data_IF_189266670974
#
_entry.id   IF_189266670974
#
_cell.length_a   1.000
_cell.length_b   1.000
_cell.length_c   1.000
_cell.angle_alpha   90.00
_cell.angle_beta   90.00
_cell.angle_gamma   90.00
#
_symmetry.space_group_name_H-M   'P 1'
#
loop_
_entity.id
_entity.type
_entity.pdbx_description
1 polymer ?
#
# COMPACT_ATOMS: atom_id res chain seq x y z
N UNK A 1 2.28 5.34 21.60
CA UNK A 1 1.22 4.60 21.14
C UNK A 1 1.79 3.02 20.53
N UNK A 2 0.89 2.23 20.60
CA UNK A 2 1.15 0.59 19.98
C UNK A 2 1.26 0.38 19.11
N UNK A 3 1.89 -0.84 18.80
CA UNK A 3 2.11 -1.16 17.37
C UNK A 3 1.61 -2.52 17.14
N UNK A 4 1.21 -2.75 15.49
CA UNK A 4 1.09 -4.28 15.80
C UNK A 4 1.87 -4.72 14.10
N UNK A 5 2.29 -5.40 13.62
CA UNK A 5 3.04 -5.89 12.38
C UNK A 5 1.96 -7.27 12.41
N UNK A 6 1.33 -6.98 10.93
CA UNK A 6 0.42 -7.69 10.03
C UNK A 6 1.35 -8.74 8.87
N UNK A 7 1.27 -9.90 8.36
CA UNK A 7 1.57 -10.88 7.43
C UNK A 7 0.60 -11.12 6.37
N UNK A 8 0.82 -11.08 5.80
CA UNK A 8 -0.12 -11.93 4.99
C UNK A 8 0.40 -12.40 3.76
N UNK A 9 0.33 -13.59 3.57
CA UNK A 9 0.87 -14.52 3.02
C UNK A 9 -0.18 -15.04 2.12
N UNK A 10 -0.01 -14.38 0.49
CA UNK A 10 -0.87 -14.18 -0.52
C UNK A 10 -0.09 -15.42 -1.71
N UNK A 11 -0.59 -16.32 -2.06
CA UNK A 11 -0.26 -16.92 -3.45
C UNK A 11 0.01 -16.05 -4.89
N UNK A 12 -1.14 -15.35 -4.53
CA UNK A 12 -1.57 -14.55 -6.10
C UNK A 12 -2.66 -13.51 -5.66
N UNK A 13 -2.43 -11.99 -6.33
CA UNK A 13 -2.84 -10.98 -6.14
C UNK A 13 -3.07 -10.22 -7.48
N UNK A 14 -3.99 -9.69 -7.47
CA UNK A 14 -4.49 -8.60 -8.61
C UNK A 14 -4.67 -7.11 -7.91
N UNK A 15 -3.71 -6.42 -8.29
CA UNK A 15 -3.59 -4.78 -7.79
C UNK A 15 -3.40 -4.16 -8.50
N UNK A 16 -5.00 -3.71 -9.56
CA UNK A 16 -5.01 -3.28 -10.59
C UNK A 16 -4.19 -2.11 -10.77
N UNK A 17 -3.68 -1.60 -11.56
CA UNK A 17 -2.54 -0.28 -12.19
C UNK A 17 -3.17 0.33 -13.25
N UNK A 18 -3.88 0.82 -13.58
CA UNK A 18 -4.70 1.52 -14.57
C UNK A 18 -5.32 0.81 -15.84
N UNK A 19 -5.51 -0.95 -15.09
CA UNK A 19 -6.29 -2.09 -16.18
C UNK A 19 -6.15 -3.20 -15.78
N UNK A 20 -7.04 -3.98 -16.31
CA UNK A 20 -7.27 -5.19 -15.49
C UNK A 20 -5.81 -6.17 -16.22
N UNK A 21 -5.31 -5.77 -17.27
CA UNK A 21 -3.68 -6.67 -18.09
C UNK A 21 -2.29 -6.44 -17.26
N UNK A 22 -2.55 -5.46 -15.78
CA UNK A 22 -1.51 -4.81 -15.03
C UNK A 22 -2.08 -4.73 -13.43
N UNK A 23 -1.06 -5.33 -12.60
CA UNK A 23 -0.74 -5.49 -11.22
C UNK A 23 0.09 -4.72 -10.88
N UNK A 24 -0.04 -4.47 -9.60
CA UNK A 24 1.62 -4.30 -8.59
C UNK A 24 1.46 -4.90 -7.61
N UNK A 25 2.61 -4.97 -6.84
CA UNK A 25 3.51 -5.76 -6.38
C UNK A 25 3.02 -5.63 -5.20
N UNK A 26 2.58 -4.12 -4.07
CA UNK A 26 2.54 -3.76 -2.69
C UNK A 26 0.74 -3.79 -3.41
N UNK A 27 -0.24 -3.15 -1.98
CA UNK A 27 -1.71 -2.52 -2.32
C UNK A 27 -1.44 -1.18 -1.15
N UNK A 28 -1.92 0.16 -1.76
CA UNK A 28 -2.20 1.07 -1.51
C UNK A 28 -2.47 0.98 0.13
N UNK A 29 -3.19 1.47 1.03
CA UNK A 29 -3.48 1.56 2.30
C UNK A 29 -5.00 1.78 1.96
N UNK A 30 -5.28 2.96 1.22
CA UNK A 30 -6.78 3.03 0.94
C UNK A 30 -7.48 2.12 0.29
N UNK A 31 -6.70 0.97 -0.49
CA UNK A 31 -7.52 -0.29 -0.37
C UNK A 31 -7.95 -1.08 0.21
N UNK A 32 -6.72 -1.61 1.06
CA UNK A 32 -6.87 -1.98 2.72
C UNK A 32 -8.01 -1.83 2.96
N UNK A 33 -7.93 0.18 3.21
CA UNK A 33 -9.00 0.36 4.59
C UNK A 33 -10.72 0.63 3.49
N UNK A 34 -10.46 0.40 2.20
CA UNK A 34 -11.95 0.23 1.84
C UNK A 34 -12.53 -1.13 2.18
N UNK A 35 -11.52 -1.76 1.68
CA UNK A 35 -11.77 -3.29 2.22
C UNK A 35 -12.01 -4.03 3.72
N UNK A 36 -11.60 -3.07 4.74
CA UNK A 36 -11.63 -2.81 6.23
C UNK A 36 -13.47 -2.16 6.10
N UNK A 37 -13.88 -0.93 5.78
CA UNK A 37 -15.30 -0.39 5.42
C UNK A 37 -15.77 -1.33 5.45
N UNK A 38 -15.78 -1.75 4.09
CA UNK A 38 -16.87 -2.64 3.54
C UNK A 38 -16.90 -4.16 4.44
N UNK A 39 -15.83 -4.56 5.51
CA UNK A 39 -16.35 -5.20 6.06
C UNK A 39 -16.90 -5.32 7.20
N UNK A 40 -16.46 -4.04 7.84
CA UNK A 40 -16.96 -2.98 9.13
C UNK A 40 -18.59 -3.28 8.97
N UNK A 41 -18.84 -3.00 7.77
CA UNK A 41 -20.28 -2.98 7.44
C UNK A 41 -20.96 -3.96 7.56
N UNK A 42 -20.22 -5.06 6.39
CA UNK A 42 -20.99 -6.39 6.78
C UNK A 42 -20.74 -7.44 8.55
N UNK A 43 -19.86 -7.06 8.94
CA UNK A 43 -19.88 -7.44 10.73
C UNK A 43 -20.92 -6.45 11.39
N UNK A 44 -21.16 -5.40 11.39
CA UNK A 44 -22.04 -4.48 12.24
C UNK A 44 -22.72 -3.21 11.79
N UNK A 45 -22.91 -3.24 10.28
CA UNK A 45 -23.57 -2.16 9.43
C UNK A 45 -22.53 -0.46 9.59
N UNK A 46 -23.61 0.05 9.75
CA UNK A 46 -23.19 1.67 9.89
C UNK A 46 -22.36 1.71 11.71
N UNK A 47 -23.02 1.22 12.44
CA UNK A 47 -22.32 1.69 13.89
C UNK A 47 -20.57 1.13 13.47
N UNK A 48 -20.55 0.57 13.39
CA UNK A 48 -18.96 -0.58 13.10
C UNK A 48 -18.44 0.26 11.82
N UNK A 49 -18.56 0.77 10.61
CA UNK A 49 -18.22 1.37 9.85
C UNK A 49 -17.67 2.63 10.69
N UNK A 50 -18.75 3.23 11.32
CA UNK A 50 -18.95 4.50 12.02
C UNK A 50 -18.23 4.75 13.41
N UNK A 51 -17.73 3.56 13.64
CA UNK A 51 -16.78 3.42 15.17
C UNK A 51 -15.05 3.27 14.14
N UNK A 52 -15.01 2.55 13.25
CA UNK A 52 -13.50 2.97 12.42
C UNK A 52 -13.23 3.80 11.84
N UNK A 53 -14.23 4.48 10.82
CA UNK A 53 -13.90 6.07 10.64
C UNK A 53 -13.77 6.98 11.73
N UNK A 54 -14.13 6.75 13.15
CA UNK A 54 -13.89 7.56 14.49
C UNK A 54 -12.48 7.52 14.82
N UNK A 55 -11.69 6.37 14.59
CA UNK A 55 -10.53 5.82 15.37
C UNK A 55 -9.65 7.54 14.30
N UNK A 56 -8.94 7.69 15.13
CA UNK A 56 -8.06 9.39 15.55
C UNK A 56 -6.70 9.17 14.90
N UNK A 57 -6.38 8.11 16.30
CA UNK A 57 -5.04 7.72 16.48
C UNK A 57 -4.40 6.37 15.73
N UNK A 58 -5.21 5.36 14.59
CA UNK A 58 -4.94 4.65 13.94
C UNK A 58 -4.43 5.34 12.56
N UNK A 59 -2.95 4.45 12.43
CA UNK A 59 -2.63 4.85 11.16
C UNK A 59 -1.96 3.67 10.39
N UNK A 60 -2.07 3.32 9.60
CA UNK A 60 -1.48 1.80 8.32
C UNK A 60 -0.37 2.27 7.36
N UNK A 61 0.44 1.59 7.28
CA UNK A 61 1.60 1.50 5.67
C UNK A 61 0.52 1.28 5.08
N UNK A 62 1.21 1.19 3.72
CA UNK A 62 0.43 0.53 2.44
C UNK A 62 1.03 -1.13 2.99
N UNK A 63 0.13 -1.49 2.51
CA UNK A 63 1.05 -3.34 2.58
C UNK A 63 2.07 -3.73 1.39
N UNK A 64 3.33 -3.85 1.89
CA UNK A 64 4.56 -3.50 1.59
C UNK A 64 4.77 -5.60 1.42
N UNK A 65 6.18 -5.49 0.70
CA UNK A 65 6.32 -6.88 0.81
C UNK A 65 7.27 -7.08 1.52
N UNK A 66 7.67 -8.43 1.66
CA UNK A 66 8.22 -9.35 2.97
C UNK A 66 9.03 -10.58 2.27
N UNK A 67 10.03 -11.12 2.18
CA UNK A 67 10.91 -12.21 1.85
C UNK A 67 11.58 -12.83 3.25
N UNK A 68 11.29 -13.92 3.52
CA UNK A 68 11.35 -14.34 4.36
C UNK A 68 11.37 -13.63 5.75
N UNK A 69 12.42 -13.34 6.37
CA UNK A 69 12.47 -12.29 7.88
C UNK A 69 12.23 -11.32 7.81
N UNK A 70 13.00 -10.97 6.61
CA UNK A 70 13.17 -9.50 5.64
C UNK A 70 11.48 -8.72 5.75
N UNK A 71 11.31 -8.41 6.45
CA UNK A 71 10.31 -6.51 5.97
C UNK A 71 10.73 -5.57 5.15
N UNK A 72 10.62 -5.79 3.37
CA UNK A 72 11.08 -4.42 2.77
C UNK A 72 10.52 -3.71 2.79
N UNK A 73 10.69 -2.09 2.84
CA UNK A 73 10.21 -0.97 2.75
C UNK A 73 10.42 -0.29 1.35
N UNK A 74 9.60 0.74 0.79
CA UNK A 74 9.68 1.13 -0.40
C UNK A 74 11.33 1.98 -0.70
N UNK A 75 12.02 1.97 -1.67
CA UNK A 75 12.95 3.22 -2.02
C UNK A 75 12.20 4.34 -1.95
N UNK A 76 12.93 5.53 -0.89
CA UNK A 76 13.32 6.25 -0.60
C UNK A 76 13.45 6.97 -1.56
N UNK A 77 12.58 8.05 -2.26
CA UNK A 77 12.85 8.94 -3.59
C UNK A 77 13.79 10.18 -2.75
N UNK A 78 14.70 9.98 -2.43
CA UNK A 78 16.04 10.70 -2.15
C UNK A 78 17.33 10.56 -3.66
N UNK A 79 17.41 12.04 -3.75
CA UNK A 79 18.73 11.60 -4.80
C UNK A 79 20.06 11.16 -4.17
N UNK A 80 20.14 10.06 -4.83
CA UNK A 80 21.55 9.25 -5.00
C UNK A 80 22.18 10.18 -5.11
N UNK A 81 23.50 10.59 -4.79
CA UNK A 81 24.64 11.19 -4.77
C UNK A 81 25.17 10.68 -6.42
N UNK A 82 25.60 11.73 -7.42
CA UNK A 82 25.18 10.96 -8.59
C UNK A 82 26.61 10.76 -9.66
N UNK A 83 27.34 9.84 -8.59
CA UNK A 83 28.83 9.68 -9.15
C UNK A 83 28.60 8.06 -9.47
N UNK A 84 27.85 6.92 -9.41
CA UNK A 84 28.32 6.33 -9.46
C UNK A 84 27.81 5.76 -11.24
N UNK A 85 28.84 5.01 -11.59
CA UNK A 85 28.67 4.22 -12.99
C UNK A 85 27.28 4.11 -13.60
N UNK A 86 27.67 4.15 -15.13
CA UNK A 86 26.06 3.67 -15.48
C UNK A 86 25.38 2.23 -15.28
N UNK A 87 26.07 1.33 -15.19
CA UNK A 87 25.10 0.36 -14.03
C UNK A 87 25.05 0.22 -12.86
N UNK A 88 25.49 0.64 -11.98
CA UNK A 88 25.21 1.00 -10.54
C UNK A 88 23.65 1.86 -11.03
N UNK A 89 23.68 2.91 -11.89
CA UNK A 89 22.26 3.55 -12.07
C UNK A 89 21.19 2.80 -12.81
N UNK A 90 21.42 1.70 -13.43
CA UNK A 90 20.63 0.80 -13.78
C UNK A 90 20.00 -0.37 -12.62
N UNK A 91 21.24 -0.57 -12.06
CA UNK A 91 20.75 -1.91 -10.70
C UNK A 91 19.83 -0.75 -9.65
N UNK A 92 20.69 0.55 -9.32
CA UNK A 92 19.23 1.12 -8.53
C UNK A 92 17.83 1.41 -8.65
N UNK A 93 17.70 1.91 -10.00
CA UNK A 93 15.97 1.93 -10.49
C UNK A 93 15.53 0.89 -10.55
N UNK A 94 16.13 -0.54 -10.89
CA UNK A 94 15.23 -1.73 -10.37
C UNK A 94 14.96 -1.93 -9.51
N UNK A 95 15.60 -1.36 -7.90
CA UNK A 95 15.44 -1.34 -6.70
C UNK A 95 14.29 -1.13 -6.48
N UNK A 96 13.06 -1.57 -6.04
CA UNK A 96 11.53 -0.93 -5.71
C UNK A 96 11.60 -1.03 -4.45
N UNK A 97 11.77 -2.22 -3.41
CA UNK A 97 11.86 -2.18 -2.36
C UNK A 97 13.29 -2.89 -1.76
N UNK A 98 13.68 -2.58 0.02
CA UNK A 98 14.82 -3.01 0.38
C UNK A 98 14.63 -3.35 2.07
N UNK A 99 15.31 -4.03 2.38
CA UNK A 99 15.18 -4.26 4.02
C UNK A 99 15.20 -3.30 4.51
N UNK A 100 14.26 -2.61 5.83
CA UNK A 100 14.61 -1.10 6.35
C UNK A 100 15.79 -1.18 7.38
N UNK A 101 16.70 -2.44 7.78
CA UNK A 101 17.85 -2.40 8.57
C UNK A 101 19.16 -1.94 7.24
N UNK A 102 18.53 -2.02 5.91
CA UNK A 102 19.92 -1.37 4.35
C UNK A 102 19.38 -0.35 4.43
N UNK A 103 18.35 0.60 4.76
CA UNK A 103 18.17 2.41 4.51
C UNK A 103 19.46 2.90 4.69
N UNK A 104 20.41 2.69 5.88
CA UNK A 104 21.20 3.51 5.79
C UNK A 104 22.60 3.30 5.05
N UNK A 105 22.78 1.86 4.60
CA UNK A 105 23.81 1.39 3.81
C UNK A 105 23.05 1.85 1.89
N UNK A 106 22.03 1.90 1.94
CA UNK A 106 21.53 2.44 0.60
C UNK A 106 21.58 3.69 0.39
N UNK A 107 21.42 4.51 1.51
CA UNK A 107 21.70 6.35 1.38
C UNK A 107 22.93 6.76 1.68
N UNK A 108 23.75 6.28 2.30
CA UNK A 108 25.36 6.73 1.70
C UNK A 108 26.12 5.84 0.67
N UNK A 109 25.46 4.56 -0.11
CA UNK A 109 25.82 4.42 -1.05
C UNK A 109 26.85 3.29 -1.05
N UNK A 110 26.99 2.28 0.01
CA UNK A 110 27.63 1.10 0.58
C UNK A 110 27.00 0.24 0.53
N UNK A 111 25.47 0.02 -0.05
CA UNK A 111 24.68 -1.16 -0.02
C UNK A 111 25.02 -2.00 -1.33
N UNK A 112 24.99 -3.48 -1.47
CA UNK A 112 25.01 -4.20 -2.61
C UNK A 112 23.73 -3.90 -3.36
N UNK A 113 24.23 -3.50 -4.33
CA UNK A 113 22.94 -2.88 -5.10
C UNK A 113 22.39 -4.39 -6.09
N UNK A 114 23.83 -5.24 -6.43
CA UNK A 114 23.34 -6.31 -7.30
C UNK A 114 22.91 -7.65 -6.05
N UNK A 115 22.87 -7.56 -4.87
CA UNK A 115 22.04 -8.07 -4.20
C UNK A 115 20.50 -7.62 -3.92
N UNK A 116 20.62 -6.40 -3.55
CA UNK A 116 19.06 -5.95 -3.90
C UNK A 116 18.05 -5.97 -4.95
N UNK A 117 18.89 -5.66 -6.18
CA UNK A 117 18.23 -6.08 -7.28
C UNK A 117 18.08 -7.37 -7.17
N UNK A 118 18.59 -8.49 -6.91
CA UNK A 118 18.36 -9.58 -7.02
C UNK A 118 17.65 -9.85 -6.14
N UNK A 119 17.24 -9.85 -4.78
CA UNK A 119 16.42 -9.72 -4.12
C UNK A 119 14.70 -9.37 -4.66
N UNK A 120 14.25 -8.40 -5.44
CA UNK A 120 13.40 -8.21 -6.09
C UNK A 120 12.43 -9.58 -6.86
N UNK A 121 13.49 -10.49 -7.03
CA UNK A 121 12.99 -11.81 -8.02
C UNK A 121 12.41 -12.53 -6.55
N UNK A 122 12.72 -12.42 -5.55
CA UNK A 122 12.50 -13.06 -4.57
C UNK A 122 11.37 -12.68 -3.89
N UNK A 123 10.80 -12.00 -4.11
CA UNK A 123 9.32 -11.08 -3.68
C UNK A 123 7.98 -12.11 -4.56
N UNK A 124 8.33 -12.12 -6.09
CA UNK A 124 7.82 -12.98 -7.16
C UNK A 124 7.95 -12.27 -8.12
N UNK A 125 7.20 -12.72 -9.28
CA UNK A 125 6.66 -12.21 -10.42
C UNK A 125 5.57 -11.91 -10.99
N UNK A 126 5.67 -10.46 -11.99
CA UNK A 126 4.53 -9.99 -12.99
C UNK A 126 3.79 -11.95 -14.26
N UNK A 127 2.83 -11.78 -13.90
CA UNK A 127 2.31 -12.42 -14.85
C UNK A 127 0.79 -12.62 -14.93
N UNK A 128 0.15 -13.17 -16.72
CA UNK A 128 -0.72 -12.77 -16.88
C UNK A 128 -1.59 -13.87 -17.49
N UNK A 129 -2.50 -13.95 -16.96
CA UNK A 129 -3.78 -15.04 -17.97
C UNK A 129 -4.53 -14.62 -18.88
N UNK A 130 -4.75 -15.19 -19.59
CA UNK A 130 -5.90 -15.17 -20.61
C UNK A 130 -7.10 -15.91 -20.17
N UNK A 131 -8.16 -14.82 -20.29
CA UNK A 131 -9.32 -15.96 -20.33
C UNK A 131 -10.30 -15.68 -21.19
N UNK A 132 -11.26 -15.98 -21.68
CA UNK A 132 -12.62 -15.74 -22.37
C UNK A 132 -13.71 -15.74 -21.71
N UNK A 133 -14.38 -14.44 -21.94
CA UNK A 133 -15.86 -14.68 -21.95
C UNK A 133 -16.86 -15.34 -22.88
N UNK A 134 -17.66 -15.99 -21.84
CA UNK A 134 -18.52 -16.77 -23.36
C UNK A 134 -19.90 -16.34 -22.83
N UNK A 135 -20.59 -15.32 -23.71
CA UNK A 135 -21.59 -14.70 -23.54
C UNK A 135 -23.09 -16.29 -24.29
N UNK A 136 -24.05 -15.96 -23.67
CA UNK A 136 -25.37 -16.76 -23.69
C UNK A 136 -25.91 -16.03 -25.15
N UNK A 137 -25.88 -17.19 -26.48
CA UNK A 137 -26.31 -16.36 -27.57
C UNK A 137 -25.24 -15.57 -28.45
N UNK A 138 -24.20 -15.41 -28.16
CA UNK A 138 -22.99 -15.14 -29.07
C UNK A 138 -21.90 -16.54 -29.50
N UNK A 139 -21.77 -16.64 -30.67
CA UNK A 139 -20.73 -17.75 -31.23
C UNK A 139 -19.77 -17.59 -30.96
N UNK A 140 -18.96 -16.31 -30.86
CA UNK A 140 -17.60 -16.18 -30.38
C UNK A 140 -17.48 -15.99 -28.89
N UNK A 141 -16.09 -16.58 -28.14
CA UNK A 141 -16.07 -16.01 -27.02
C UNK A 141 -14.95 -14.96 -27.12
N UNK A 142 -14.90 -13.42 -26.26
CA UNK A 142 -14.74 -13.00 -26.05
C UNK A 142 -13.52 -12.81 -25.38
N UNK A 143 -12.11 -12.74 -25.98
CA UNK A 143 -10.86 -12.82 -24.68
C UNK A 143 -10.31 -11.76 -24.45
N UNK A 144 -10.05 -11.55 -23.09
CA UNK A 144 -9.22 -10.27 -22.37
C UNK A 144 -8.09 -11.07 -21.40
N UNK A 145 -7.25 -10.23 -20.34
CA UNK A 145 -6.11 -10.72 -20.04
C UNK A 145 -6.32 -9.86 -18.81
N UNK A 146 -5.73 -10.79 -17.58
CA UNK A 146 -6.10 -10.32 -16.29
C UNK A 146 -4.39 -10.36 -15.90
N UNK A 147 -3.51 -8.88 -15.31
CA UNK A 147 -2.41 -9.17 -14.97
C UNK A 147 -2.59 -9.75 -13.48
N UNK A 148 -1.35 -10.42 -12.81
CA UNK A 148 -1.74 -10.76 -11.53
C UNK A 148 0.17 -10.63 -11.16
N UNK A 149 0.29 -10.60 -9.86
CA UNK A 149 1.77 -11.12 -9.32
C UNK A 149 1.11 -12.03 -8.26
N UNK A 150 2.24 -12.81 -8.55
CA UNK A 150 2.55 -13.99 -8.00
C UNK A 150 3.49 -14.01 -7.00
N UNK A 151 3.42 -14.13 -5.98
CA UNK A 151 4.71 -14.60 -4.79
C UNK A 151 5.21 -15.62 -4.77
N UNK A 152 6.51 -15.40 -4.37
CA UNK A 152 7.23 -17.06 -4.30
C UNK A 152 6.63 -17.18 -2.41
N UNK A 153 7.28 -18.52 -2.50
CA UNK A 153 6.72 -19.26 -1.10
C UNK A 153 6.90 -18.56 0.07
N UNK A 154 8.14 -17.74 0.30
CA UNK A 154 8.70 -17.29 1.27
C UNK A 154 8.22 -15.81 1.24
N UNK A 155 7.14 -15.56 0.73
CA UNK A 155 6.93 -13.75 0.47
C UNK A 155 5.96 -13.83 0.36
N UNK A 156 5.64 -12.57 0.54
CA UNK A 156 4.11 -11.90 0.94
C UNK A 156 3.69 -10.48 1.09
N UNK A 157 3.24 -10.33 1.80
CA UNK A 157 2.87 -8.27 1.95
C UNK A 157 2.68 -8.72 3.33
N UNK A 158 3.32 -7.21 4.20
CA UNK A 158 3.22 -7.09 5.37
C UNK A 158 2.42 -5.48 5.81
N UNK A 159 1.92 -5.23 6.75
CA UNK A 159 1.18 -3.68 7.57
C UNK A 159 1.75 -3.88 8.69
N UNK A 160 2.45 -2.58 8.94
CA UNK A 160 2.54 -2.25 10.16
C UNK A 160 1.35 -0.74 10.36
N UNK A 161 0.59 -1.54 11.83
CA UNK A 161 -0.50 -0.38 12.24
C UNK A 161 -0.22 0.33 13.47
N UNK A 162 -0.39 1.74 13.77
CA UNK A 162 -0.03 1.92 14.75
C UNK A 162 -1.84 3.05 15.30
N UNK A 163 -1.85 2.51 16.80
CA UNK A 163 -3.03 3.29 17.27
C UNK A 163 -3.52 3.11 19.08
N UNK A 164 -4.34 3.51 19.28
CA UNK A 164 -4.73 3.08 20.87
C UNK A 164 -4.96 1.67 20.76
N UNK A 165 -5.29 0.50 21.74
CA UNK A 165 -5.11 -0.77 22.00
C UNK A 165 -6.55 -0.75 21.60
N UNK A 166 -7.88 0.16 21.53
CA UNK A 166 -8.99 -0.38 21.20
C UNK A 166 -9.22 0.15 19.90
N UNK A 167 -8.46 0.85 19.18
CA UNK A 167 -8.37 0.80 17.39
C UNK A 167 -7.82 -0.12 17.20
N UNK A 168 -6.73 -0.44 17.38
CA UNK A 168 -5.80 -1.72 16.98
C UNK A 168 -6.21 -2.93 17.18
N UNK A 169 -7.29 -3.01 18.42
CA UNK A 169 -8.48 -4.76 18.69
C UNK A 169 -9.26 -4.45 17.23
N UNK A 170 -9.98 -3.42 16.73
CA UNK A 170 -10.71 -3.21 15.71
C UNK A 170 -10.33 -3.97 14.66
N UNK A 171 -8.91 -2.96 14.16
CA UNK A 171 -8.47 -3.16 13.41
C UNK A 171 -8.45 -5.31 12.81
N UNK A 172 -7.32 -5.61 13.85
CA UNK A 172 -7.51 -7.06 14.29
C UNK A 172 -8.48 -7.68 14.02
N UNK A 173 -9.77 -7.30 14.48
CA UNK A 173 -11.06 -7.95 14.15
C UNK A 173 -11.46 -8.17 13.20
N UNK A 174 -11.58 -6.72 12.25
CA UNK A 174 -11.92 -6.58 10.91
C UNK A 174 -10.95 -7.24 9.91
N UNK A 175 -9.93 -7.33 10.01
CA UNK A 175 -8.66 -8.29 8.90
C UNK A 175 -8.96 -9.81 8.87
N UNK A 176 -9.39 -10.26 10.35
CA UNK A 176 -9.69 -11.39 10.17
C UNK A 176 -10.94 -11.91 9.37
N UNK A 177 -11.17 -10.90 8.88
CA UNK A 177 -12.98 -11.37 8.63
C UNK A 177 -12.98 -11.22 6.94
N UNK A 178 -11.91 -10.39 6.90
CA UNK A 178 -11.77 -10.38 5.41
C UNK A 178 -10.62 -11.65 4.73
N UNK A 179 -11.72 -12.16 3.42
CA UNK A 179 -11.40 -13.59 3.04
C UNK A 179 -10.29 -13.45 2.05
N UNK A 180 -10.12 -12.25 0.93
CA UNK A 180 -9.72 -12.24 0.06
C UNK A 180 -9.71 -10.42 -0.37
N UNK A 181 -8.32 -9.96 -0.99
CA UNK A 181 -8.13 -8.74 -1.06
C UNK A 181 -7.64 -8.44 -2.37
N UNK A 182 -8.42 -7.18 -3.12
CA UNK A 182 -7.88 -6.44 -4.60
C UNK A 182 -8.96 -7.55 -5.56
N UNK A 183 -8.57 -6.99 -6.64
CA UNK A 183 -9.88 -7.62 -7.74
C UNK A 183 -9.65 -9.55 -8.12
N UNK A 184 -10.49 -9.69 -8.89
CA UNK A 184 -10.04 -11.17 -9.49
C UNK A 184 -10.58 -12.01 -8.49
N UNK A 185 -11.27 -12.05 -7.26
CA UNK A 185 -11.19 -12.66 -5.70
C UNK A 185 -11.87 -13.96 -5.80
N UNK A 186 -13.08 -13.80 -6.77
CA UNK A 186 -14.07 -14.93 -7.39
C UNK A 186 -13.37 -15.73 -8.12
N UNK A 187 -11.98 -15.28 -9.29
CA UNK A 187 -11.34 -16.51 -9.60
C UNK A 187 -10.11 -16.66 -8.77
N UNK A 188 -10.25 -16.88 -7.10
CA UNK A 188 -9.14 -17.37 -6.15
C UNK A 188 -8.10 -16.04 -6.04
N UNK A 189 -8.22 -15.24 -6.44
CA UNK A 189 -6.89 -14.13 -6.32
C UNK A 189 -7.42 -13.55 -5.16
N UNK A 190 -6.04 -12.89 -3.94
CA UNK A 190 -5.87 -12.05 -3.33
C UNK A 190 -6.50 -13.12 -2.05
N UNK A 191 -6.76 -14.14 -1.62
CA UNK A 191 -6.81 -15.17 -0.82
C UNK A 191 -5.14 -14.99 -0.29
N UNK A 192 -5.69 -14.88 1.62
CA UNK A 192 -4.09 -14.47 2.21
C UNK A 192 -4.44 -15.68 3.47
N UNK A 193 -3.49 -16.09 4.01
CA UNK A 193 -3.30 -16.06 5.85
C UNK A 193 -3.23 -14.78 6.51
N UNK A 194 -3.18 -14.78 7.69
CA UNK A 194 -3.10 -13.13 8.25
C UNK A 194 -1.96 -13.93 9.51
N UNK A 195 -0.96 -13.26 9.88
CA UNK A 195 -0.59 -13.77 11.21
C UNK A 195 -0.04 -12.15 11.57
N UNK A 196 -0.66 -12.73 13.34
CA UNK A 196 0.47 -10.85 13.75
C UNK A 196 1.27 -11.38 14.86
N UNK A 197 2.03 -10.14 14.61
CA UNK A 197 3.45 -10.26 15.58
C UNK A 197 3.68 -8.67 16.35
N UNK A 198 4.77 -9.02 16.85
CA UNK A 198 5.28 -7.47 17.38
C UNK A 198 5.68 -6.85 16.05
N UNK A 199 6.20 -5.85 16.11
CA UNK A 199 6.87 -4.69 14.77
C UNK A 199 8.47 -4.81 15.36
N UNK A 200 9.62 -5.16 14.48
CA UNK A 200 10.99 -5.19 14.77
C UNK A 200 11.10 -3.57 14.74
N UNK A 201 12.34 -3.28 15.54
CA UNK A 201 12.78 -2.10 16.23
C UNK A 201 13.22 -1.33 14.63
N UNK A 202 13.91 -1.82 13.64
CA UNK A 202 14.09 -1.24 12.76
C UNK A 202 12.88 -0.61 12.03
N UNK A 203 11.53 -1.01 12.43
CA UNK A 203 10.34 -0.55 11.51
C UNK A 203 9.54 0.73 12.44
N UNK A 204 10.21 0.72 13.64
CA UNK A 204 9.44 2.17 14.62
C UNK A 204 9.61 3.40 13.85
N UNK A 205 8.10 3.59 13.88
CA UNK A 205 7.57 4.71 13.02
C UNK A 205 8.42 6.00 14.16
N UNK A 206 8.72 7.38 12.94
CA UNK A 206 8.83 8.56 13.96
C UNK A 206 8.43 9.81 12.97
N UNK A 207 8.66 10.51 13.72
CA UNK A 207 8.32 12.08 13.28
C UNK A 207 9.20 12.92 13.72
N UNK A 208 10.32 12.51 14.60
CA UNK A 208 11.09 13.50 14.93
C UNK A 208 12.24 13.25 14.30
N UNK A 209 12.51 13.44 12.83
CA UNK A 209 13.58 13.74 12.35
C UNK A 209 13.71 14.80 11.39
N UNK A 210 14.68 14.70 10.45
CA UNK A 210 15.14 15.95 9.70
C UNK A 210 14.71 15.66 8.10
N UNK A 211 14.68 14.58 8.14
CA UNK A 211 14.22 13.16 6.87
C UNK A 211 13.01 12.41 6.89
N UNK A 212 12.01 12.39 6.77
CA UNK A 212 11.05 11.51 6.97
C UNK A 212 10.47 10.96 5.84
N UNK A 213 10.66 9.50 5.40
CA UNK A 213 10.05 8.72 4.54
C UNK A 213 8.57 8.12 4.64
N UNK A 214 7.88 8.28 4.08
CA UNK A 214 6.32 7.76 4.19
C UNK A 214 6.28 6.51 3.83
N UNK A 215 5.78 5.49 4.28
CA UNK A 215 5.54 3.91 4.38
C UNK A 215 4.04 3.97 3.87
N UNK A 216 3.28 4.87 3.55
CA UNK A 216 1.65 5.02 3.33
C UNK A 216 1.59 5.94 2.05
N UNK A 217 0.91 5.67 1.06
CA UNK A 217 0.58 6.33 0.29
C UNK A 217 -0.85 7.41 0.77
N UNK A 218 -0.03 8.36 1.10
CA UNK A 218 -0.66 9.56 2.16
C UNK A 218 -0.83 10.91 1.17
N UNK A 219 -1.80 11.55 1.49
CA UNK A 219 -1.96 13.18 1.06
C UNK A 219 -2.43 13.94 2.95
N UNK A 220 -1.72 15.39 2.80
CA UNK A 220 -1.90 16.11 4.14
C UNK A 220 -3.32 16.76 3.57
N UNK A 221 -3.59 17.37 4.67
CA UNK A 221 -4.98 17.94 4.49
C UNK A 221 -4.32 19.58 3.76
N UNK A 222 -5.09 20.04 3.56
CA UNK A 222 -5.00 21.47 2.68
C UNK A 222 -4.61 22.82 3.40
N UNK A 223 -4.71 22.33 4.59
CA UNK A 223 -3.99 23.36 5.87
C UNK A 223 -2.23 23.30 5.90
N UNK A 224 -1.42 21.84 5.43
CA UNK A 224 -0.82 21.21 5.62
C UNK A 224 0.21 20.90 4.67
N UNK A 225 -0.42 21.08 3.78
CA UNK A 225 -0.23 20.85 1.98
C UNK A 225 1.23 21.35 1.83
N UNK A 226 1.17 23.39 1.97
CA UNK A 226 2.11 24.22 2.01
C UNK A 226 3.54 23.58 2.18
N UNK A 227 3.20 23.18 4.15
CA UNK A 227 4.73 23.02 4.83
C UNK A 227 4.83 21.96 4.69
N UNK A 228 4.17 20.54 4.11
CA UNK A 228 4.69 19.16 4.01
C UNK A 228 5.42 19.46 3.15
N UNK A 229 6.00 20.16 1.58
CA UNK A 229 5.86 20.80 0.75
C UNK A 229 7.31 21.20 0.52
N UNK A 230 7.65 21.82 1.45
CA UNK A 230 8.94 21.95 1.87
C UNK A 230 10.09 21.42 2.00
N UNK A 231 10.80 21.69 1.11
CA UNK A 231 11.67 20.41 0.95
C UNK A 231 11.51 19.25 0.87
N UNK A 232 10.15 18.84 0.38
CA UNK A 232 9.69 17.33 0.32
C UNK A 232 10.80 16.95 -1.18
N UNK A 233 10.82 15.55 -0.96
CA UNK A 233 10.83 14.90 -2.71
C UNK A 233 10.32 13.42 -2.51
N UNK A 234 9.32 13.61 -3.77
CA UNK A 234 7.68 12.59 -3.94
C UNK A 234 7.75 11.96 -4.81
N UNK A 235 6.84 11.18 -4.96
CA UNK A 235 6.10 11.02 -6.39
C UNK A 235 4.36 10.93 -6.23
N UNK A 236 3.99 11.53 -6.99
CA UNK A 236 2.12 11.66 -6.94
C UNK A 236 2.08 10.28 -7.88
N UNK A 237 1.18 9.57 -7.23
CA UNK A 237 0.32 8.89 -7.67
C UNK A 237 -1.17 9.05 -8.11
N UNK A 238 -2.23 8.87 -8.89
CA UNK A 238 -3.64 8.61 -9.05
C UNK A 238 -4.53 7.50 -8.53
N UNK A 239 -5.21 7.88 -7.24
CA UNK A 239 -6.09 6.98 -7.25
C UNK A 239 -7.82 7.72 -8.07
N UNK A 240 -7.52 6.23 -8.54
CA UNK A 240 -9.36 6.22 -9.27
C UNK A 240 -9.91 4.80 -9.34
N UNK A 241 -11.04 4.89 -9.75
CA UNK A 241 -11.97 4.00 -9.83
C UNK A 241 -13.37 3.48 -9.78
N UNK A 242 -13.95 2.92 -9.72
CA UNK A 242 -15.46 2.62 -9.61
C UNK A 242 -15.65 2.01 -7.92
N UNK A 243 -17.01 2.68 -7.48
CA UNK A 243 -17.26 2.51 -5.96
C UNK A 243 -18.03 0.47 -6.51
N UNK A 244 -16.94 -0.16 -5.17
CA UNK A 244 -17.55 -1.40 -4.72
C UNK A 244 -18.64 -1.54 -3.66
N UNK A 245 -19.78 -0.69 -4.30
CA UNK A 245 -20.92 -1.07 -3.92
C UNK A 245 -22.27 -1.20 -4.40
N UNK A 246 -23.47 -2.38 -4.17
CA UNK A 246 -24.58 -2.30 -4.92
C UNK A 246 -25.61 -1.46 -4.33
N UNK A 247 -25.21 -0.80 -2.87
CA UNK A 247 -26.26 0.28 -3.01
C UNK A 247 -26.01 1.93 -3.38
N UNK A 248 -24.56 1.92 -3.91
CA UNK A 248 -24.40 3.42 -4.20
C UNK A 248 -25.15 3.98 -5.57
N UNK A 249 -25.12 3.23 -6.80
CA UNK A 249 -26.20 3.73 -7.47
C UNK A 249 -26.22 2.93 -8.55
N UNK A 250 -27.64 3.06 -8.58
CA UNK A 250 -27.98 2.33 -10.24
C UNK A 250 -27.31 1.49 -10.76
N UNK A 251 -26.29 2.10 -11.70
CA UNK A 251 -25.13 1.96 -12.37
C UNK A 251 -23.64 1.70 -11.75
N UNK A 252 -22.55 1.17 -11.96
CA UNK A 252 -21.50 1.56 -11.74
C UNK A 252 -20.84 2.34 -11.79
N UNK A 253 -20.92 3.50 -10.60
CA UNK A 253 -20.11 4.86 -10.58
C UNK A 253 -18.92 4.85 -10.33
N UNK A 254 -18.03 5.94 -11.15
CA UNK A 254 -16.72 5.97 -10.78
C UNK A 254 -16.47 7.35 -9.18
N UNK A 255 -15.62 7.02 -8.34
CA UNK A 255 -15.45 7.60 -7.20
C UNK A 255 -14.07 8.97 -7.98
N UNK A 256 -14.42 10.03 -7.48
CA UNK A 256 -13.76 11.55 -7.53
C UNK A 256 -12.06 10.28 -7.54
N UNK A 257 -11.58 11.28 -8.47
CA UNK A 257 -9.97 11.15 -8.59
C UNK A 257 -9.30 12.04 -7.79
N UNK A 258 -8.28 10.92 -6.95
CA UNK A 258 -7.45 11.83 -5.88
C UNK A 258 -5.90 11.50 -6.66
N UNK A 259 -4.92 12.60 -5.99
CA UNK A 259 -3.47 12.57 -5.98
C UNK A 259 -2.58 12.47 -4.83
N UNK A 260 -2.24 11.31 -4.39
CA UNK A 260 -1.59 11.04 -3.24
C UNK A 260 -0.15 11.31 -3.30
N UNK A 261 0.18 11.45 -2.50
CA UNK A 261 2.40 10.84 -2.38
C UNK A 261 2.54 9.36 -2.07
N UNK A 262 3.19 9.07 -3.35
CA UNK A 262 3.26 7.39 -2.91
C UNK A 262 4.49 7.02 -1.37
N UNK A 263 4.43 5.96 -1.31
CA UNK A 263 4.88 5.61 -0.21
C UNK A 263 6.50 5.40 -0.42
N UNK A 264 7.26 5.90 -0.11
CA UNK A 264 9.17 6.09 -0.59
C UNK A 264 8.90 7.36 -0.56
N UNK A 265 8.15 8.01 -0.56
CA UNK A 265 8.01 9.88 -0.73
C UNK A 265 9.08 9.91 0.79
N UNK A 266 9.35 11.32 0.36
CA UNK A 266 10.41 11.96 1.71
C UNK A 266 10.04 13.42 1.98
N UNK A 267 9.91 13.68 3.45
CA UNK A 267 9.64 15.29 3.43
C UNK A 267 10.43 15.61 4.70
N UNK A 268 10.93 16.60 4.79
CA UNK A 268 11.50 17.91 6.04
C UNK A 268 10.82 17.22 7.17
N UNK A 269 9.23 17.55 7.17
CA UNK A 269 8.21 18.04 8.31
C UNK A 269 7.10 16.66 7.82
N UNK A 270 6.68 16.30 9.31
CA UNK A 270 5.57 15.37 9.47
C UNK A 270 4.60 16.17 8.19
N UNK A 271 3.23 15.38 8.60
CA UNK A 271 1.68 15.74 8.09
C UNK A 271 0.81 14.59 8.72
N UNK A 272 -0.41 15.24 9.15
CA UNK A 272 -1.77 13.79 9.82
C UNK A 272 -2.20 13.56 8.82
N UNK A 273 -2.47 14.42 7.49
CA UNK A 273 -3.10 13.58 6.77
C UNK A 273 -5.17 12.96 7.15
N UNK A 274 -6.05 11.93 6.14
CA UNK A 274 -7.03 12.37 6.64
C UNK A 274 -7.45 11.03 5.98
N UNK A 275 -8.95 11.30 6.54
CA UNK A 275 -10.23 9.82 5.31
C UNK A 275 -10.90 10.98 4.50
N UNK A 276 -10.36 11.22 3.47
CA UNK A 276 -11.28 11.78 2.41
C UNK A 276 -12.62 10.76 1.86
N UNK A 277 -14.05 11.97 1.83
CA UNK A 277 -14.88 11.01 0.95
C UNK A 277 -14.52 11.57 0.00
N UNK A 278 -14.09 10.34 -1.15
CA UNK A 278 -14.15 10.72 -2.60
C UNK A 278 -15.59 10.03 -3.03
N UNK A 279 -16.70 10.60 -2.41
CA UNK A 279 -18.25 9.88 -3.45
C UNK A 279 -18.41 11.10 -4.31
N UNK A 280 -18.78 10.65 -5.00
CA UNK A 280 -19.52 10.93 -6.98
C UNK A 280 -20.40 11.20 -6.85
N UNK A 281 -22.11 12.02 -6.81
CA UNK A 281 -23.22 11.27 -6.63
C UNK A 281 -24.30 10.40 -6.74
N UNK A 282 -23.34 9.71 -5.35
CA UNK A 282 -23.83 8.37 -4.88
C UNK A 282 -24.62 8.52 -3.69
N UNK A 283 -25.42 7.21 -3.31
CA UNK A 283 -26.37 7.46 -1.96
C UNK A 283 -25.75 7.25 -0.93
N UNK A 284 -24.25 7.09 -0.87
CA UNK A 284 -23.22 7.60 0.48
C UNK A 284 -21.87 7.27 0.56
N UNK A 285 -21.32 8.40 1.54
CA UNK A 285 -19.93 8.69 1.79
C UNK A 285 -19.21 7.46 1.06
N UNK A 286 -17.88 7.67 0.49
CA UNK A 286 -16.76 6.35 -0.10
C UNK A 286 -15.64 6.90 0.99
N UNK A 287 -15.01 6.47 1.48
CA UNK A 287 -13.78 6.83 2.26
C UNK A 287 -12.30 6.73 1.66
N UNK A 288 -11.71 7.19 1.79
CA UNK A 288 -10.49 7.15 1.33
C UNK A 288 -8.94 7.44 2.16
N UNK A 289 -8.07 6.12 2.68
CA UNK A 289 -7.58 6.78 3.89
C UNK A 289 -5.90 6.97 3.24
N UNK A 290 -5.65 8.00 4.10
CA UNK A 290 -4.66 8.89 3.64
C UNK A 290 -3.89 9.22 4.65
N UNK A 291 -3.61 9.11 5.32
CA UNK A 291 -3.01 9.14 7.29
C UNK A 291 -1.86 8.45 6.80
N UNK A 292 -0.26 9.36 7.26
CA UNK A 292 1.03 8.48 6.38
C UNK A 292 1.29 8.02 8.14
N UNK A 293 2.13 6.92 7.87
CA UNK A 293 3.13 6.13 8.86
C UNK A 293 4.75 7.07 8.42
N UNK A 294 5.70 7.50 8.92
CA UNK A 294 6.52 7.74 8.43
C UNK A 294 8.02 6.57 9.74
N UNK A 295 9.43 6.48 8.60
CA UNK A 295 10.21 6.09 8.98
C UNK A 295 11.30 7.06 8.88
N UNK A 296 12.27 7.25 10.05
CA UNK A 296 13.35 8.36 10.01
C UNK A 296 14.41 7.50 8.75
N UNK A 297 14.79 8.43 8.05
CA UNK A 297 16.06 8.13 7.27
C UNK A 297 17.54 8.78 7.93
N UNK A 298 18.09 7.91 7.83
CA UNK A 298 19.48 8.26 8.50
C UNK A 298 20.45 9.58 8.21
N UNK A 299 20.65 10.45 8.37
CA UNK A 299 21.06 11.61 7.64
C UNK A 299 22.61 11.00 6.74
N UNK A 300 22.12 11.27 5.97
CA UNK A 300 23.53 10.93 4.60
C UNK A 300 25.00 11.76 4.81
N UNK A 301 25.85 11.01 5.59
CA UNK A 301 27.44 11.69 5.87
C UNK A 301 27.36 12.88 4.85
N UNK A 302 27.82 13.76 5.07
CA UNK A 302 27.70 14.97 4.75
C UNK A 302 29.51 14.73 3.50
#
# INVERSE_FOLDING_TARGET
MNSRLFRFDFDRTHFGDHGLESSTISCPADTLYSALCVEALRMGGQQLLGELVACSTLRLTDLLPYVGPDYLVPKPLHSVRSDGSSMQKKLAKKIGFLPAAQLGSFLDGTADLKELAARQTKIGVHAVSAKAAIHNGKKDADPYRVGYFRFELDAGLWLLATGSESELGLLTRLLKGISALGGERTSGFGAFNLTESEAPAALTPTVDAASLMTLTTSLPTDDELEAALAGATYRLVKRSGFVASSTYADMPLRKRDIYKFAAGSVFSRPFQGGILDVSLGGNHPVYSYARPLFLALPESAA
#
